data_IF_538684494147
#
_entry.id   IF_538684494147
#
_cell.length_a   1.000
_cell.length_b   1.000
_cell.length_c   1.000
_cell.angle_alpha   90.00
_cell.angle_beta   90.00
_cell.angle_gamma   90.00
#
_symmetry.space_group_name_H-M   'P 1'
#
loop_
_entity.id
_entity.type
_entity.pdbx_description
1 polymer ?
#
# COMPACT_ATOMS: atom_id res chain seq x y z
N UNK A 1 -19.74 -20.75 -3.52
CA UNK A 1 -18.26 -20.75 -3.53
C UNK A 1 -17.50 -20.02 -4.04
N UNK A 2 -16.80 -19.21 -4.19
CA UNK A 2 -16.55 -18.71 -5.45
C UNK A 2 -15.06 -19.22 -5.72
N UNK A 3 -14.81 -19.49 -6.90
CA UNK A 3 -13.73 -20.74 -7.79
C UNK A 3 -12.69 -20.39 -6.98
N UNK A 4 -12.45 -19.09 -6.54
CA UNK A 4 -10.78 -18.73 -6.17
C UNK A 4 -10.99 -19.19 -4.55
N UNK A 5 -12.28 -19.18 -3.43
CA UNK A 5 -12.38 -19.35 -2.41
C UNK A 5 -11.96 -21.15 -2.12
N UNK A 6 -12.79 -21.70 -3.25
CA UNK A 6 -12.58 -23.24 -3.77
C UNK A 6 -10.84 -23.34 -3.79
N UNK A 7 -10.52 -22.80 -4.88
CA UNK A 7 -8.81 -23.33 -4.99
C UNK A 7 -7.85 -22.62 -3.59
N UNK A 8 -8.66 -21.60 -2.87
CA UNK A 8 -7.65 -21.49 -1.41
C UNK A 8 -7.59 -22.45 -0.60
N UNK A 9 -9.05 -23.06 -0.62
CA UNK A 9 -9.35 -24.12 0.71
C UNK A 9 -8.83 -25.04 0.26
N UNK A 10 -8.43 -25.92 -0.99
CA UNK A 10 -7.95 -27.09 -1.71
C UNK A 10 -6.41 -26.73 -1.17
N UNK A 11 -5.73 -25.57 -1.78
CA UNK A 11 -4.51 -25.15 -1.28
C UNK A 11 -3.82 -25.48 0.34
N UNK A 12 -5.03 -25.03 1.03
CA UNK A 12 -4.78 -25.18 2.30
C UNK A 12 -4.86 -26.66 2.82
N UNK A 13 -5.90 -27.14 2.40
CA UNK A 13 -6.19 -29.13 2.35
C UNK A 13 -4.96 -29.71 2.28
N UNK A 14 -4.39 -29.55 1.02
CA UNK A 14 -3.21 -30.36 0.62
C UNK A 14 -2.15 -29.90 1.21
N UNK A 15 -1.67 -28.55 1.48
CA UNK A 15 -0.29 -27.99 2.52
C UNK A 15 -0.47 -28.49 3.63
N UNK A 16 -1.78 -28.77 4.23
CA UNK A 16 -1.74 -29.88 5.61
C UNK A 16 -1.34 -31.36 5.51
N UNK A 17 -1.91 -31.65 4.41
CA UNK A 17 -1.39 -32.76 4.59
C UNK A 17 -0.02 -33.46 4.22
N UNK A 18 0.22 -32.70 2.94
CA UNK A 18 1.96 -32.39 2.92
C UNK A 18 2.55 -32.26 4.23
N UNK A 19 2.35 -31.76 4.87
CA UNK A 19 3.34 -31.38 6.36
C UNK A 19 3.03 -32.97 6.89
N UNK A 20 1.38 -33.35 7.31
CA UNK A 20 1.57 -34.55 7.76
C UNK A 20 1.90 -35.80 7.09
N UNK A 21 2.64 -35.89 6.25
CA UNK A 21 3.03 -37.29 4.85
C UNK A 21 4.69 -36.50 5.57
N UNK A 22 5.46 -35.65 5.51
CA UNK A 22 6.23 -35.25 6.02
C UNK A 22 7.00 -35.44 7.13
N UNK A 23 5.71 -35.24 8.08
CA UNK A 23 6.30 -35.61 9.54
C UNK A 23 6.28 -36.73 10.17
N UNK A 24 5.75 -38.01 9.15
CA UNK A 24 5.64 -39.41 9.33
C UNK A 24 4.16 -39.49 10.32
N UNK A 25 3.18 -38.46 10.38
CA UNK A 25 2.41 -38.60 10.91
C UNK A 25 1.11 -39.59 10.03
N UNK A 26 1.21 -39.80 8.67
CA UNK A 26 1.00 -40.45 7.71
C UNK A 26 1.37 -41.28 6.26
N UNK A 27 1.27 -42.14 6.48
CA UNK A 27 1.65 -42.99 4.97
C UNK A 27 1.37 -42.43 3.60
N UNK A 28 0.10 -41.55 3.35
CA UNK A 28 -0.58 -41.09 2.17
C UNK A 28 -1.25 -39.83 2.29
N UNK A 29 -1.33 -39.31 1.37
CA UNK A 29 -1.67 -38.15 1.50
C UNK A 29 -3.41 -38.12 0.70
N UNK A 30 -4.61 -38.15 1.42
CA UNK A 30 -5.67 -38.23 0.94
C UNK A 30 -6.32 -36.97 0.09
N UNK A 31 -5.57 -35.95 0.17
CA UNK A 31 -5.50 -34.84 -0.81
C UNK A 31 -5.13 -34.89 -2.93
N UNK A 32 -4.65 -35.69 -2.63
CA UNK A 32 -3.97 -36.14 -4.29
C UNK A 32 -4.92 -36.14 -4.91
N UNK A 33 -5.62 -36.53 -4.86
CA UNK A 33 -6.65 -36.71 -6.00
C UNK A 33 -8.10 -35.08 -6.11
N UNK A 34 -7.52 -34.32 -5.27
CA UNK A 34 -8.24 -33.16 -5.35
C UNK A 34 -8.05 -32.50 -6.23
N UNK A 35 -9.12 -32.34 -7.17
CA UNK A 35 -8.56 -31.31 -8.88
C UNK A 35 -8.76 -30.09 -7.99
N UNK A 36 -7.64 -29.07 -8.44
CA UNK A 36 -8.02 -28.06 -8.05
C UNK A 36 -8.61 -27.02 -9.47
N UNK A 37 -9.58 -26.01 -9.19
CA UNK A 37 -10.62 -25.61 -9.57
C UNK A 37 -9.35 -24.41 -10.72
N UNK A 38 -9.74 -24.44 -12.17
CA UNK A 38 -8.75 -23.44 -13.03
C UNK A 38 -9.84 -22.28 -12.79
N UNK A 39 -8.76 -21.12 -11.80
CA UNK A 39 -8.77 -19.91 -11.87
C UNK A 39 -8.45 -19.29 -12.81
N UNK A 40 -9.34 -18.27 -13.64
CA UNK A 40 -9.11 -17.60 -14.61
C UNK A 40 -8.71 -16.49 -13.87
N UNK A 41 -7.07 -15.94 -15.03
CA UNK A 41 -6.46 -14.97 -14.33
C UNK A 41 -7.05 -13.60 -14.47
N UNK A 42 -8.21 -13.26 -13.48
CA UNK A 42 -8.60 -11.91 -14.30
C UNK A 42 -7.25 -10.84 -14.18
N UNK A 43 -7.07 -9.94 -15.09
CA UNK A 43 -6.09 -8.68 -15.08
C UNK A 43 -6.73 -7.31 -13.50
N UNK A 44 -5.95 -7.50 -12.87
CA UNK A 44 -6.08 -6.76 -12.32
C UNK A 44 -6.74 -5.47 -12.79
N UNK A 45 -7.58 -4.55 -11.78
CA UNK A 45 -7.90 -2.99 -12.15
C UNK A 45 -6.45 -2.41 -12.04
N UNK A 46 -6.30 -1.69 -12.81
CA UNK A 46 -5.29 -0.31 -12.63
C UNK A 46 -5.92 0.98 -12.43
N UNK A 47 -5.57 2.06 -11.85
CA UNK A 47 -6.49 3.65 -11.73
C UNK A 47 -5.69 4.59 -12.27
N UNK A 48 -5.63 5.22 -12.92
CA UNK A 48 -4.82 6.12 -13.82
C UNK A 48 -5.24 7.86 -13.01
N UNK A 49 -3.90 8.65 -13.34
CA UNK A 49 -3.95 9.81 -12.78
C UNK A 49 -5.19 10.76 -12.20
N UNK A 50 -6.10 10.26 -13.51
CA UNK A 50 -7.25 11.03 -13.91
C UNK A 50 -8.02 10.63 -12.61
N UNK A 51 -8.32 9.19 -12.41
CA UNK A 51 -9.56 8.66 -11.36
C UNK A 51 -8.84 8.63 -10.13
N UNK A 52 -7.57 9.00 -10.39
CA UNK A 52 -7.42 9.20 -8.57
C UNK A 52 -7.72 10.77 -8.65
N UNK A 53 -7.35 11.73 -9.45
CA UNK A 53 -7.94 13.21 -9.13
C UNK A 53 -9.47 13.26 -8.98
N UNK A 54 -9.99 12.81 -9.16
CA UNK A 54 -11.67 12.27 -9.15
C UNK A 54 -11.69 11.96 -8.15
N UNK A 55 -11.14 10.96 -7.81
CA UNK A 55 -11.84 10.19 -6.13
C UNK A 55 -10.70 11.56 -5.33
N UNK A 56 -9.94 12.08 -5.48
CA UNK A 56 -9.41 13.04 -4.49
C UNK A 56 -10.39 14.38 -4.15
N UNK A 57 -10.81 14.64 -5.52
CA UNK A 57 -12.00 15.50 -5.91
C UNK A 57 -13.45 15.24 -5.21
N UNK A 58 -13.86 13.71 -4.76
CA UNK A 58 -14.66 13.28 -4.59
C UNK A 58 -14.91 13.71 -2.74
N UNK A 59 -13.68 13.81 -2.23
CA UNK A 59 -13.52 14.36 -0.28
C UNK A 59 -14.15 15.24 -0.21
N UNK A 60 -14.88 15.38 0.46
CA UNK A 60 -15.63 16.35 1.76
C UNK A 60 -14.41 17.32 2.21
N UNK A 61 -13.95 18.07 2.04
CA UNK A 61 -13.16 18.92 2.66
C UNK A 61 -13.32 19.48 4.06
N UNK A 62 -14.98 19.83 4.16
CA UNK A 62 -15.42 20.62 5.07
C UNK A 62 -15.42 18.93 6.30
N UNK A 63 -15.42 17.58 6.36
CA UNK A 63 -15.15 16.99 7.44
C UNK A 63 -13.75 17.42 7.87
N UNK A 64 -13.68 16.99 9.41
CA UNK A 64 -12.65 16.98 10.47
C UNK A 64 -11.71 15.74 9.79
N UNK A 65 -11.99 14.95 9.00
CA UNK A 65 -11.52 13.71 8.45
C UNK A 65 -11.44 13.64 6.80
N UNK A 66 -11.64 14.84 6.16
CA UNK A 66 -11.28 15.06 4.67
C UNK A 66 -9.57 15.20 4.54
N UNK A 67 -8.87 15.82 4.84
CA UNK A 67 -8.02 16.21 4.61
C UNK A 67 -6.31 14.89 4.99
N UNK A 68 -7.42 14.23 6.22
CA UNK A 68 -6.40 13.48 6.57
C UNK A 68 -6.47 12.01 5.27
N UNK A 69 -8.26 11.68 5.11
CA UNK A 69 -8.65 11.10 3.75
C UNK A 69 -7.49 11.04 2.11
N UNK A 70 -7.79 12.38 2.46
CA UNK A 70 -6.49 13.03 0.90
C UNK A 70 -5.38 12.41 1.06
N UNK A 71 -4.90 12.91 2.07
CA UNK A 71 -3.33 12.72 2.67
C UNK A 71 -3.03 11.13 2.60
N UNK A 72 -4.10 10.17 3.07
CA UNK A 72 -4.64 8.64 2.92
C UNK A 72 -3.74 8.18 1.31
N UNK A 73 -5.02 8.70 0.27
CA UNK A 73 -4.89 8.54 -1.37
C UNK A 73 -3.58 8.93 -1.78
N UNK A 74 -3.36 10.26 -1.26
CA UNK A 74 -1.74 10.84 -1.66
C UNK A 74 -0.96 10.00 -1.43
N UNK A 75 -0.39 9.36 -0.60
CA UNK A 75 0.49 8.71 0.03
C UNK A 75 0.16 7.01 -0.68
N UNK A 76 -0.54 6.62 -0.63
CA UNK A 76 -0.71 5.60 -1.48
C UNK A 76 -0.26 5.43 -2.57
N UNK A 77 -0.96 6.39 -3.31
CA UNK A 77 -0.37 6.31 -4.76
C UNK A 77 1.38 6.79 -4.98
N UNK A 78 1.62 7.98 -4.24
CA UNK A 78 2.88 8.27 -4.49
C UNK A 78 3.65 7.04 -3.73
N UNK A 79 3.91 6.56 -2.95
CA UNK A 79 4.51 5.17 -2.66
C UNK A 79 4.06 3.79 -2.57
N UNK A 80 3.24 3.64 -3.13
CA UNK A 80 3.00 2.11 -3.66
C UNK A 80 2.34 1.22 -2.22
N UNK A 81 3.01 2.13 -0.79
CA UNK A 81 2.15 1.44 0.14
C UNK A 81 1.53 0.00 0.15
N UNK A 82 1.59 -1.18 1.16
CA UNK A 82 0.59 -1.63 1.39
C UNK A 82 -0.32 -1.31 2.74
N UNK A 83 -1.02 -1.44 2.53
CA UNK A 83 -2.68 -0.99 3.95
C UNK A 83 -1.98 -1.62 5.28
N UNK A 84 -1.27 -2.18 5.47
CA UNK A 84 -0.65 -2.46 7.03
C UNK A 84 0.57 -1.64 6.96
N UNK A 85 1.45 -1.30 6.11
CA UNK A 85 2.44 -0.52 6.10
C UNK A 85 2.10 1.13 6.23
N UNK A 86 1.01 1.67 5.58
CA UNK A 86 0.14 3.03 5.66
C UNK A 86 -0.35 3.16 7.08
N UNK A 87 -1.31 1.92 7.59
CA UNK A 87 -1.87 2.31 9.06
C UNK A 87 -0.73 2.29 10.41
N UNK A 88 0.71 1.23 9.99
CA UNK A 88 1.78 1.48 10.74
C UNK A 88 2.59 2.73 10.71
N UNK A 89 2.32 3.43 9.84
CA UNK A 89 3.47 4.29 9.13
C UNK A 89 3.80 5.30 10.67
N UNK A 90 4.88 5.91 10.71
CA UNK A 90 5.56 6.58 11.87
C UNK A 90 5.69 8.39 11.30
N UNK A 91 5.47 9.06 12.32
CA UNK A 91 6.21 10.46 11.95
C UNK A 91 7.52 10.78 12.29
N UNK A 92 7.91 9.75 13.22
CA UNK A 92 9.69 9.37 13.37
C UNK A 92 10.09 8.94 11.82
N UNK A 93 8.94 8.31 11.40
CA UNK A 93 9.57 7.76 10.01
C UNK A 93 9.37 8.38 8.43
N UNK A 94 9.04 10.11 8.67
CA UNK A 94 8.47 11.10 7.64
C UNK A 94 10.31 11.54 7.63
N UNK A 95 10.85 11.41 6.57
CA UNK A 95 12.39 12.33 5.85
C UNK A 95 11.45 13.73 4.80
N UNK A 96 10.83 13.75 5.04
CA UNK A 96 9.74 14.58 4.30
C UNK A 96 10.89 16.20 3.73
N UNK A 97 11.93 16.44 4.48
CA UNK A 97 12.99 17.50 3.54
C UNK A 97 13.35 16.82 2.79
N UNK A 98 14.05 15.18 2.84
CA UNK A 98 15.04 14.37 2.06
C UNK A 98 14.05 13.98 1.07
N UNK A 99 13.02 14.13 1.22
CA UNK A 99 11.99 13.27 0.34
C UNK A 99 11.58 12.07 0.14
N UNK A 100 11.60 11.16 1.28
CA UNK A 100 11.71 10.11 1.94
C UNK A 100 10.40 9.67 2.73
N UNK A 101 9.93 8.59 2.78
CA UNK A 101 9.72 7.61 4.01
C UNK A 101 10.25 6.16 4.56
N UNK A 102 10.41 6.33 5.88
CA UNK A 102 10.80 4.88 6.12
C UNK A 102 9.52 4.24 6.05
N UNK A 103 9.62 2.32 5.79
CA UNK A 103 8.90 1.76 5.85
C UNK A 103 9.38 1.30 6.40
N UNK A 104 8.37 -0.08 7.74
CA UNK A 104 8.60 -1.35 7.78
C UNK A 104 7.73 -2.35 7.50
N UNK A 105 8.11 -3.24 6.71
CA UNK A 105 7.57 -4.53 6.21
C UNK A 105 7.19 -5.64 7.27
N UNK A 106 7.01 -6.73 6.84
CA UNK A 106 6.73 -7.90 6.89
C UNK A 106 8.73 -8.70 7.55
N UNK A 107 8.68 -9.34 8.56
CA UNK A 107 9.40 -9.53 9.13
C UNK A 107 10.31 -8.37 9.85
N UNK A 108 9.68 -6.94 10.31
CA UNK A 108 10.45 -5.97 10.21
C UNK A 108 11.50 -5.67 9.57
N UNK A 109 11.47 -5.69 8.41
CA UNK A 109 12.64 -5.59 7.19
C UNK A 109 12.21 -4.14 7.09
N UNK A 110 12.70 -2.83 6.95
CA UNK A 110 12.85 -1.72 7.12
C UNK A 110 12.99 -1.38 5.10
N UNK A 111 12.49 -0.05 4.69
CA UNK A 111 13.00 0.55 3.52
C UNK A 111 12.43 1.59 3.12
N UNK A 112 13.41 2.31 2.60
CA UNK A 112 13.12 3.84 2.36
C UNK A 112 12.41 3.91 0.82
N UNK A 113 11.44 5.12 0.94
CA UNK A 113 10.41 4.49 -0.50
C UNK A 113 10.69 6.26 -0.45
N UNK A 114 11.33 6.66 -1.89
CA UNK A 114 10.90 8.07 -1.87
C UNK A 114 8.95 8.58 -2.04
N UNK A 115 9.51 10.04 -2.23
CA UNK A 115 7.61 10.43 -1.87
C UNK A 115 7.69 11.70 -2.63
N UNK A 116 6.64 11.86 -3.32
CA UNK A 116 6.38 13.17 -4.06
C UNK A 116 6.06 14.05 -3.87
N UNK A 117 6.29 15.79 -4.20
CA UNK A 117 5.80 16.86 -3.63
C UNK A 117 4.36 17.12 -3.15
N UNK A 118 3.34 16.71 -3.99
CA UNK A 118 1.94 16.86 -4.21
C UNK A 118 1.90 15.76 -2.52
N UNK A 119 2.43 14.39 -2.15
CA UNK A 119 2.17 13.74 -1.54
C UNK A 119 2.41 14.47 0.12
N UNK A 120 3.79 15.28 -0.12
CA UNK A 120 4.47 15.36 0.88
C UNK A 120 3.44 17.08 1.38
N UNK A 121 3.41 18.05 0.66
CA UNK A 121 2.40 18.71 1.01
C UNK A 121 0.91 18.69 1.93
N UNK A 122 0.58 17.45 1.19
CA UNK A 122 -0.76 16.81 1.71
C UNK A 122 -0.83 16.54 3.02
N UNK A 123 0.32 15.87 3.39
CA UNK A 123 0.87 15.23 4.66
C UNK A 123 1.25 16.70 5.62
N UNK A 124 2.31 17.58 5.50
CA UNK A 124 2.58 18.52 6.11
C UNK A 124 1.09 19.17 6.24
N UNK A 125 -0.32 19.35 5.50
CA UNK A 125 -1.79 19.91 5.81
C UNK A 125 -2.24 19.40 6.71
N UNK A 126 -1.76 17.94 6.56
CA UNK A 126 -3.09 16.95 7.57
C UNK A 126 -1.73 17.01 8.94
N UNK A 127 -0.85 16.89 9.16
CA UNK A 127 -0.37 16.84 10.15
C UNK A 127 -0.18 18.12 11.21
N UNK A 128 -0.20 19.12 10.44
CA UNK A 128 0.04 20.63 11.26
C UNK A 128 -1.41 21.14 11.31
N UNK A 129 -1.86 21.31 10.15
CA UNK A 129 -3.43 21.82 10.71
C UNK A 129 -4.66 21.12 11.10
N UNK A 130 -4.37 19.51 10.91
CA UNK A 130 -5.80 18.92 11.23
C UNK A 130 -5.44 17.82 12.60
N UNK A 131 -4.47 17.06 12.51
CA UNK A 131 -3.86 16.08 12.91
C UNK A 131 -3.40 16.60 14.75
N UNK A 132 -2.95 17.97 14.55
CA UNK A 132 -2.50 18.89 15.75
C UNK A 132 -3.42 18.56 16.75
N UNK A 133 -5.00 19.17 16.07
CA UNK A 133 -5.64 19.32 16.80
C UNK A 133 -6.74 18.14 17.71
N UNK A 134 -6.38 16.86 17.38
CA UNK A 134 -6.99 15.47 18.00
C UNK A 134 -6.70 15.15 19.02
N UNK A 135 -7.44 14.56 19.72
CA UNK A 135 -6.82 14.05 21.43
C UNK A 135 -6.71 13.03 20.62
N UNK A 136 -5.66 12.69 20.93
CA UNK A 136 -4.44 11.56 20.76
C UNK A 136 -4.54 10.28 21.82
N UNK A 137 -5.03 9.11 22.09
CA UNK A 137 -4.91 8.30 22.94
C UNK A 137 -3.32 7.96 23.20
N UNK A 138 -2.95 7.33 23.96
CA UNK A 138 -1.87 7.42 24.73
C UNK A 138 -1.36 5.91 24.05
N UNK A 139 -0.26 6.13 23.83
CA UNK A 139 0.61 5.20 22.72
C UNK A 139 0.29 5.30 21.04
N UNK A 140 -0.48 6.25 20.45
CA UNK A 140 -0.66 6.62 19.10
C UNK A 140 -0.06 7.81 19.13
N UNK A 141 0.75 8.40 19.29
CA UNK A 141 1.22 9.69 19.29
C UNK A 141 2.54 9.53 17.98
N UNK A 142 2.77 8.86 18.00
CA UNK A 142 4.13 8.89 16.60
C UNK A 142 3.42 8.15 15.14
N UNK A 143 1.71 7.65 15.37
CA UNK A 143 1.39 7.23 14.19
C UNK A 143 1.33 8.31 13.41
N UNK A 144 1.07 8.27 11.78
CA UNK A 144 0.80 9.15 11.04
C UNK A 144 -0.67 9.58 11.23
N UNK A 145 -1.44 8.47 10.54
CA UNK A 145 -3.02 8.15 10.79
C UNK A 145 -3.78 7.83 11.52
N UNK A 146 -4.96 8.97 12.11
CA UNK A 146 -5.50 8.77 13.14
C UNK A 146 -6.95 8.64 13.31
N UNK A 147 -7.92 7.69 13.71
CA UNK A 147 -9.05 7.63 14.08
C UNK A 147 -9.58 8.94 14.62
N UNK A 148 -11.17 8.96 14.52
CA UNK A 148 -11.92 9.77 14.85
C UNK A 148 -11.63 9.71 16.87
N UNK A 149 -11.36 8.59 17.25
CA UNK A 149 -11.26 8.24 18.48
C UNK A 149 -9.43 8.46 18.93
N UNK A 150 -8.64 9.10 18.23
CA UNK A 150 -7.48 8.96 18.28
C UNK A 150 -6.88 8.52 18.48
N UNK A 151 -6.87 6.81 18.01
CA UNK A 151 -6.00 5.84 17.46
C UNK A 151 -6.05 5.43 16.31
N UNK A 152 -4.45 4.29 15.92
CA UNK A 152 -4.20 4.43 14.81
C UNK A 152 -5.41 3.78 13.74
N UNK A 153 -5.80 4.13 12.12
CA UNK A 153 -6.75 3.72 11.23
C UNK A 153 -6.56 2.11 11.30
N UNK A 154 -7.95 0.86 11.49
CA UNK A 154 -7.42 0.18 10.79
C UNK A 154 -7.53 0.17 9.10
N UNK A 155 -6.79 -1.74 8.65
CA UNK A 155 -7.07 -1.60 7.55
C UNK A 155 -8.49 -1.79 6.65
N UNK A 156 -9.27 -2.23 7.55
CA UNK A 156 -10.78 -1.98 7.06
C UNK A 156 -11.25 -0.57 6.95
N UNK A 157 -10.71 0.63 7.56
CA UNK A 157 -11.20 1.90 8.09
C UNK A 157 -10.95 2.21 5.90
N UNK A 158 -9.52 2.06 5.91
CA UNK A 158 -8.88 2.33 4.68
C UNK A 158 -9.87 1.73 3.43
N UNK A 159 -9.63 0.12 3.65
CA UNK A 159 -10.92 -0.30 2.23
C UNK A 159 -12.14 0.62 2.41
N UNK A 160 -13.39 0.68 3.35
CA UNK A 160 -14.58 1.66 3.62
C UNK A 160 -14.42 2.55 2.64
N UNK A 161 -13.21 3.93 3.21
CA UNK A 161 -12.98 5.11 2.94
C UNK A 161 -12.63 5.34 1.16
N UNK A 162 -11.77 3.99 0.93
CA UNK A 162 -11.76 3.98 -0.80
C UNK A 162 -12.83 3.55 -1.60
N UNK A 163 -13.76 2.55 -0.92
CA UNK A 163 -15.00 2.34 -1.20
C UNK A 163 -15.77 3.03 -1.48
N UNK A 164 -16.28 3.94 -0.17
CA UNK A 164 -17.02 4.60 -0.52
C UNK A 164 -16.71 6.11 -1.58
N UNK A 165 -15.49 6.42 -1.41
CA UNK A 165 -15.36 7.32 -2.73
C UNK A 165 -15.50 6.94 -4.08
N UNK A 166 -14.83 6.14 -4.14
CA UNK A 166 -15.74 4.98 -5.58
C UNK A 166 -16.56 4.85 -6.20
N UNK A 167 -17.67 4.38 -5.01
CA UNK A 167 -19.02 4.71 -4.79
C UNK A 167 -19.58 6.30 -5.68
N UNK A 168 -19.22 7.21 -4.67
CA UNK A 168 -19.58 8.47 -4.95
C UNK A 168 -19.80 8.96 -6.27
N UNK A 169 -18.06 8.52 -7.08
CA UNK A 169 -18.09 8.81 -8.23
C UNK A 169 -18.57 8.03 -9.16
N UNK A 170 -19.00 6.80 -9.32
CA UNK A 170 -19.93 6.13 -10.12
C UNK A 170 -19.00 5.27 -10.68
N UNK A 171 -17.84 4.94 -10.06
CA UNK A 171 -16.30 3.94 -10.67
C UNK A 171 -17.10 2.93 -10.94
N UNK A 172 -16.78 2.07 -11.74
CA UNK A 172 -17.09 1.00 -12.46
C UNK A 172 -16.11 -0.06 -11.70
N UNK A 173 -14.94 0.35 -11.95
CA UNK A 173 -13.54 -0.57 -11.45
C UNK A 173 -13.58 -1.49 -9.80
N UNK A 174 -13.66 -2.56 -9.73
CA UNK A 174 -13.08 -2.30 -7.85
C UNK A 174 -12.37 -2.17 -7.51
N UNK A 175 -11.62 -0.83 -6.79
CA UNK A 175 -10.72 -0.23 -6.01
C UNK A 175 -10.21 -0.77 -5.20
N UNK A 176 -9.18 -0.76 -4.36
CA UNK A 176 -8.41 -1.17 -3.08
C UNK A 176 -7.23 -0.63 -2.83
N UNK A 177 -6.75 -0.71 -1.85
CA UNK A 177 -5.38 -0.45 -1.51
C UNK A 177 -4.26 -0.95 -2.72
N UNK A 178 -4.56 -2.26 -2.48
CA UNK A 178 -4.06 -2.97 -3.66
C UNK A 178 -4.03 -2.68 -5.26
N UNK A 179 -4.89 -1.98 -5.50
CA UNK A 179 -5.16 -1.34 -6.72
C UNK A 179 -4.23 -0.25 -6.89
N UNK A 180 -4.38 0.64 -5.77
CA UNK A 180 -3.18 1.46 -5.98
C UNK A 180 -1.60 1.12 -6.07
N UNK A 181 -1.15 0.17 -5.34
CA UNK A 181 0.45 0.07 -5.24
C UNK A 181 0.04 -0.90 -6.89
N UNK A 182 -0.55 -1.30 -7.56
CA UNK A 182 -0.42 -1.98 -8.55
C UNK A 182 -0.30 -1.29 -9.82
N UNK A 183 -1.25 -0.16 -9.52
CA UNK A 183 -1.10 1.08 -10.65
C UNK A 183 0.27 2.36 -10.22
N UNK A 184 0.71 2.08 -8.79
CA UNK A 184 2.14 3.04 -9.00
C UNK A 184 3.00 1.86 -9.58
N UNK A 185 3.20 0.65 -9.33
CA UNK A 185 4.05 -0.01 -10.20
C UNK A 185 4.05 0.04 -11.77
N UNK A 186 2.90 -0.05 -12.10
CA UNK A 186 2.07 -0.06 -13.65
C UNK A 186 2.80 1.22 -14.39
N UNK A 187 2.17 2.40 -13.66
CA UNK A 187 2.63 3.64 -14.15
C UNK A 187 4.25 3.63 -14.41
N UNK A 188 4.93 3.82 -13.07
CA UNK A 188 6.24 3.57 -13.37
C UNK A 188 7.15 3.06 -13.94
N UNK A 189 6.54 1.14 -14.72
CA UNK A 189 7.04 0.42 -15.83
C UNK A 189 6.69 1.24 -17.00
N UNK A 190 5.56 1.72 -17.09
CA UNK A 190 4.86 1.71 -18.16
C UNK A 190 5.58 3.28 -18.93
N UNK A 191 6.07 4.24 -18.27
CA UNK A 191 7.05 5.68 -18.02
C UNK A 191 8.89 5.32 -18.49
N UNK A 192 8.90 4.11 -18.17
CA UNK A 192 10.25 3.61 -18.79
C UNK A 192 11.18 3.63 -17.27
N UNK A 193 10.71 3.30 -15.88
CA UNK A 193 11.34 3.06 -14.88
C UNK A 193 12.07 2.16 -14.80
N UNK A 194 13.36 1.74 -14.48
CA UNK A 194 13.60 0.48 -14.06
C UNK A 194 12.90 -0.45 -13.05
N UNK A 195 12.83 -1.73 -13.36
CA UNK A 195 11.74 -2.71 -13.23
C UNK A 195 12.42 -2.98 -11.52
N UNK A 196 13.91 -3.37 -11.03
CA UNK A 196 14.69 -3.63 -10.21
C UNK A 196 14.15 -2.18 -9.16
N UNK A 197 14.52 -1.24 -9.38
CA UNK A 197 14.27 -0.15 -8.69
C UNK A 197 12.73 -0.19 -8.14
N UNK A 198 11.08 -0.39 -9.10
CA UNK A 198 10.21 -0.48 -8.77
C UNK A 198 9.75 -1.55 -7.30
N UNK A 199 10.62 -2.83 -8.07
CA UNK A 199 10.67 -4.02 -6.90
C UNK A 199 11.36 -3.47 -5.63
N UNK A 200 12.26 -2.81 -5.57
CA UNK A 200 13.16 -2.10 -4.37
C UNK A 200 12.31 -1.29 -3.53
N UNK A 201 11.53 -0.77 -4.00
CA UNK A 201 10.62 0.79 -3.50
C UNK A 201 9.35 -0.48 -2.80
N UNK A 202 9.08 -1.30 -3.38
CA UNK A 202 7.79 -2.05 -3.26
C UNK A 202 8.57 -3.49 -2.31
N UNK A 203 9.22 -3.52 -2.14
CA UNK A 203 9.59 -4.52 -0.93
C UNK A 203 9.74 -5.78 -1.11
N UNK A 204 9.58 -6.52 -2.27
CA UNK A 204 9.89 -7.67 -3.26
C UNK A 204 10.99 -8.77 -2.84
N UNK A 205 10.47 -9.88 -1.92
CA UNK A 205 11.43 -10.66 -0.93
C UNK A 205 12.35 -10.98 -1.87
N UNK A 206 12.43 -11.46 -3.10
CA UNK A 206 13.36 -11.64 -4.19
C UNK A 206 14.92 -11.30 -3.78
N UNK A 207 15.52 -10.14 -3.53
CA UNK A 207 16.46 -9.48 -3.54
C UNK A 207 16.97 -9.36 -1.75
N UNK A 208 17.53 -10.08 -1.69
CA UNK A 208 18.07 -10.30 0.05
C UNK A 208 19.12 -9.43 0.14
N UNK A 209 19.08 -8.34 1.06
CA UNK A 209 20.09 -7.68 1.50
C UNK A 209 19.05 -6.72 1.88
N UNK A 210 19.65 -6.56 3.63
CA UNK A 210 19.68 -5.53 4.60
C UNK A 210 20.77 -4.79 4.22
N UNK A 211 21.07 -4.58 3.05
CA UNK A 211 22.26 -3.74 2.77
C UNK A 211 21.85 -2.36 3.30
N UNK A 212 23.19 -1.44 3.51
CA UNK A 212 22.85 0.09 4.19
C UNK A 212 22.81 0.48 2.92
N UNK A 213 21.15 1.29 2.58
CA UNK A 213 21.15 1.87 1.53
C UNK A 213 22.27 3.03 1.78
N UNK A 214 22.61 2.83 0.59
CA UNK A 214 24.05 4.23 0.11
C UNK A 214 23.16 5.48 -0.29
N UNK A 215 24.37 6.41 -0.49
CA UNK A 215 23.73 7.85 -0.49
C UNK A 215 23.34 7.61 -2.08
N UNK A 216 23.89 7.16 -2.83
CA UNK A 216 24.47 6.54 -4.50
C UNK A 216 22.45 5.72 -4.60
N UNK A 217 22.43 5.16 -4.25
CA UNK A 217 21.21 4.44 -3.94
C UNK A 217 19.96 5.25 -3.54
N UNK A 218 19.92 6.01 -2.90
CA UNK A 218 19.20 6.94 -2.45
C UNK A 218 18.66 7.70 -3.33
N UNK A 219 19.93 8.27 -4.18
CA UNK A 219 19.64 9.54 -5.40
C UNK A 219 18.84 9.13 -6.59
N UNK A 220 19.30 7.48 -6.59
CA UNK A 220 19.05 6.99 -7.84
C UNK A 220 17.42 6.61 -7.60
N UNK A 221 16.84 6.16 -6.27
CA UNK A 221 15.40 5.66 -6.38
C UNK A 221 14.74 6.89 -6.27
N UNK A 222 15.12 8.57 -5.60
CA UNK A 222 14.72 9.56 -5.66
C UNK A 222 14.45 10.09 -7.10
N UNK A 223 15.43 9.63 -8.16
CA UNK A 223 15.43 10.53 -9.56
C UNK A 223 14.59 9.16 -10.28
N UNK A 224 14.39 8.30 -10.27
CA UNK A 224 13.22 7.51 -10.53
C UNK A 224 11.89 8.19 -10.35
N UNK A 225 11.25 8.42 -9.11
CA UNK A 225 10.33 8.98 -8.72
C UNK A 225 10.30 10.16 -9.22
N UNK A 226 10.60 10.71 -9.11
CA UNK A 226 10.42 12.40 -9.45
C UNK A 226 10.72 12.73 -11.17
N UNK A 227 11.52 11.26 -11.69
CA UNK A 227 10.96 11.75 -13.36
C UNK A 227 10.04 10.67 -13.83
N UNK A 228 9.51 9.78 -13.25
CA UNK A 228 8.70 8.87 -14.15
C UNK A 228 7.13 8.59 -13.29
N UNK A 229 6.84 9.34 -11.93
CA UNK A 229 6.14 9.32 -10.99
C UNK A 229 4.88 10.69 -11.37
N UNK A 230 3.75 10.19 -12.24
CA UNK A 230 2.98 11.17 -12.33
C UNK A 230 2.69 12.60 -11.74
N UNK A 231 2.74 12.36 -10.16
CA UNK A 231 2.39 13.17 -9.54
C UNK A 231 3.75 13.73 -8.39
N UNK A 232 4.37 13.32 -8.97
CA UNK A 232 6.15 13.57 -7.81
C UNK A 232 6.30 15.27 -7.92
N UNK A 233 6.05 15.69 -9.01
CA UNK A 233 6.10 17.59 -9.39
C UNK A 233 4.82 17.94 -9.50
N UNK A 234 3.48 17.60 -8.74
CA UNK A 234 2.64 18.23 -9.31
C UNK A 234 2.46 19.00 -8.28
N UNK A 235 2.32 20.57 -8.24
CA UNK A 235 2.51 21.38 -7.46
C UNK A 235 1.50 21.66 -6.68
#
# INVERSE_FOLDING_TARGET
>A
METSSQARLISGVRAFYRYMNLSGAMDSDPSELLMQPKVGRKLPDIINNEEIDELIAAIDLSKAEGERNKAILEVLYACGLRVSELTELKISNLYLKDEFVKVVGKGSKERLVPIGHSAIKQLNIYINQVRVHQKIQNGFEDFVFLNRRGKSLTRVMIFTIIKDLAERIGMKKTISPHTFRHSFASELVERGADLRAVQEMLGHESITTTEIYTHLDRQYLRSTIMQFHPRANKK
#
